data_IF_945567313740
#
_entry.id   IF_945567313740
#
_cell.length_a   1.000
_cell.length_b   1.000
_cell.length_c   1.000
_cell.angle_alpha   90.00
_cell.angle_beta   90.00
_cell.angle_gamma   90.00
#
_symmetry.space_group_name_H-M   'P 1'
#
loop_
_entity.id
_entity.type
_entity.pdbx_description
1 polymer ?
#
# COMPACT_ATOMS: atom_id res chain seq x y z
N UNK A 1 57.38 5.46 67.97
CA UNK A 1 57.08 6.54 66.96
C UNK A 1 56.52 6.47 65.68
N UNK A 2 55.17 6.81 65.70
CA UNK A 2 54.39 7.61 64.58
C UNK A 2 54.90 7.64 63.60
N UNK A 3 54.24 7.46 62.09
CA UNK A 3 52.71 7.93 62.04
C UNK A 3 52.47 7.30 60.63
N UNK A 4 51.22 6.84 59.63
CA UNK A 4 50.62 7.66 59.69
C UNK A 4 49.48 6.78 58.52
N UNK A 5 48.14 6.40 58.61
CA UNK A 5 47.06 6.31 57.23
C UNK A 5 47.63 5.52 56.04
N UNK A 6 46.66 5.05 55.30
CA UNK A 6 45.19 5.00 54.90
C UNK A 6 44.73 3.82 54.25
N UNK A 7 43.51 3.60 55.04
CA UNK A 7 42.55 2.45 54.72
C UNK A 7 41.44 3.46 53.44
N UNK A 8 41.82 2.78 52.24
CA UNK A 8 40.89 3.00 51.09
C UNK A 8 39.81 1.96 51.11
N UNK A 9 38.48 2.89 51.72
CA UNK A 9 37.25 2.39 51.56
C UNK A 9 36.66 2.09 50.36
N UNK A 10 36.99 1.04 49.49
CA UNK A 10 36.32 0.89 48.22
C UNK A 10 34.52 0.33 48.80
N UNK A 11 33.77 2.09 47.99
CA UNK A 11 32.82 2.14 47.99
C UNK A 11 31.98 1.41 46.86
N UNK A 12 31.71 0.60 46.53
CA UNK A 12 30.81 -0.31 45.65
C UNK A 12 29.04 0.50 45.76
N UNK A 13 29.45 1.23 44.77
CA UNK A 13 28.07 1.97 44.51
C UNK A 13 27.31 1.48 43.38
N UNK A 14 25.89 0.58 44.02
CA UNK A 14 25.33 -0.05 43.24
C UNK A 14 24.91 0.79 42.46
N UNK A 15 24.74 1.28 41.16
CA UNK A 15 24.44 2.23 39.89
C UNK A 15 23.33 1.36 40.00
N UNK A 16 21.79 1.61 40.22
CA UNK A 16 20.83 1.02 39.50
C UNK A 16 20.62 1.69 38.52
N UNK A 17 20.53 1.13 37.57
CA UNK A 17 20.09 1.24 35.99
C UNK A 17 18.39 1.33 36.13
N UNK A 18 17.95 2.69 36.19
CA UNK A 18 16.60 2.56 35.87
C UNK A 18 16.40 2.42 34.42
N UNK A 19 15.74 1.20 33.53
CA UNK A 19 15.22 0.76 32.93
C UNK A 19 13.74 1.83 32.59
N UNK A 20 14.10 3.22 31.36
CA UNK A 20 12.68 3.82 31.60
C UNK A 20 11.78 2.62 31.32
N UNK A 21 10.42 2.75 32.13
CA UNK A 21 9.29 1.83 31.52
C UNK A 21 9.06 2.82 30.40
N UNK A 22 9.27 2.18 29.03
CA UNK A 22 8.28 2.42 27.85
C UNK A 22 6.89 1.88 27.81
N UNK A 23 6.12 3.34 28.16
CA UNK A 23 4.64 2.78 28.28
C UNK A 23 4.37 2.19 27.26
N UNK A 24 3.79 0.84 27.42
CA UNK A 24 3.05 -0.14 26.32
C UNK A 24 1.89 0.45 26.12
N UNK A 25 2.12 1.03 24.91
CA UNK A 25 0.85 2.26 24.40
C UNK A 25 0.84 2.79 23.44
N UNK A 26 1.49 2.21 22.10
CA UNK A 26 1.23 2.55 20.84
C UNK A 26 1.40 1.75 19.76
N UNK A 27 0.95 0.37 20.30
CA UNK A 27 0.62 -0.66 19.73
C UNK A 27 -1.18 -0.08 18.96
N UNK A 28 -0.82 0.76 17.79
CA UNK A 28 -1.40 1.21 17.01
C UNK A 28 -2.54 -0.16 16.73
N UNK A 29 -3.53 -0.13 17.12
CA UNK A 29 -5.14 -1.51 16.39
C UNK A 29 -5.32 -1.39 15.25
N UNK A 30 -4.57 -2.62 14.25
CA UNK A 30 -4.93 -2.15 12.85
C UNK A 30 -6.07 -2.11 12.73
N UNK A 31 -6.80 -1.16 12.13
CA UNK A 31 -8.25 -1.16 11.45
C UNK A 31 -8.75 -1.70 10.21
N UNK A 32 -8.80 -2.88 10.24
CA UNK A 32 -9.47 -3.34 9.35
C UNK A 32 -11.09 -2.83 8.63
N UNK A 33 -11.72 -2.05 9.59
CA UNK A 33 -13.01 -1.78 8.95
C UNK A 33 -13.00 -0.79 7.68
N UNK A 34 -14.34 -1.63 7.15
CA UNK A 34 -14.28 -1.13 5.79
C UNK A 34 -13.89 0.41 5.39
N UNK A 35 -14.36 1.37 6.25
CA UNK A 35 -13.70 2.72 5.99
C UNK A 35 -12.01 2.59 6.22
N UNK A 36 -11.52 1.84 7.06
CA UNK A 36 -10.09 2.11 6.62
C UNK A 36 -9.12 1.35 5.27
N UNK A 37 -10.07 0.45 5.02
CA UNK A 37 -9.65 0.04 3.22
C UNK A 37 -10.25 0.84 2.52
N UNK A 38 -11.02 1.12 2.10
CA UNK A 38 -12.07 2.17 1.18
C UNK A 38 -11.62 3.81 1.07
N UNK A 39 -11.18 4.28 2.10
CA UNK A 39 -11.20 5.42 2.41
C UNK A 39 -9.81 6.04 3.02
N UNK A 40 -8.56 5.29 3.00
CA UNK A 40 -7.17 5.73 3.69
C UNK A 40 -6.83 7.10 2.81
N UNK A 41 -6.23 7.96 3.81
CA UNK A 41 -6.38 9.21 2.90
C UNK A 41 -4.87 9.31 2.05
N UNK A 42 -4.01 7.86 2.11
CA UNK A 42 -2.75 8.18 1.28
C UNK A 42 -2.54 7.07 0.09
N UNK A 43 -3.92 6.24 0.26
CA UNK A 43 -4.45 5.12 -0.69
C UNK A 43 -4.79 5.85 -2.20
N UNK A 44 -3.73 5.38 -3.28
CA UNK A 44 -4.15 6.00 -4.65
C UNK A 44 -5.70 5.83 -4.99
N UNK A 45 -6.63 6.39 -5.21
CA UNK A 45 -7.63 5.95 -6.03
C UNK A 45 -8.18 6.48 -7.16
N UNK A 46 -8.74 5.60 -8.04
CA UNK A 46 -9.47 6.32 -9.36
C UNK A 46 -11.11 5.86 -9.45
N UNK A 47 -11.43 7.11 -9.74
CA UNK A 47 -13.12 7.21 -9.66
C UNK A 47 -13.48 8.54 -10.86
N UNK A 48 -14.62 8.52 -10.94
CA UNK A 48 -15.43 9.66 -11.89
C UNK A 48 -15.76 10.28 -9.85
N UNK A 49 -16.68 11.25 -10.19
CA UNK A 49 -17.21 12.23 -9.15
C UNK A 49 -18.35 11.03 -8.53
N UNK A 50 -19.60 10.80 -9.37
CA UNK A 50 -20.02 9.54 -8.87
C UNK A 50 -20.37 8.21 -8.57
N UNK A 51 -19.68 7.66 -7.97
CA UNK A 51 -19.15 6.12 -7.49
C UNK A 51 -20.69 5.46 -6.86
N UNK A 52 -21.11 4.52 -7.27
CA UNK A 52 -21.59 3.84 -6.00
C UNK A 52 -21.31 2.45 -5.69
N UNK A 53 -20.13 2.26 -5.94
CA UNK A 53 -19.16 1.15 -6.56
C UNK A 53 -18.12 1.58 -5.98
N UNK A 54 -17.02 0.46 -4.51
CA UNK A 54 -15.83 0.60 -4.60
C UNK A 54 -15.10 -1.13 -5.14
N UNK A 55 -14.27 -1.00 -5.72
CA UNK A 55 -13.20 -2.21 -5.53
C UNK A 55 -11.95 -1.81 -5.12
N UNK A 56 -11.26 -2.44 -3.86
CA UNK A 56 -10.02 -2.28 -3.28
C UNK A 56 -9.54 -3.57 -3.94
N UNK A 57 -8.02 -2.89 -4.44
CA UNK A 57 -7.22 -4.27 -5.28
C UNK A 57 -6.07 -4.31 -4.69
N UNK A 58 -5.82 -5.21 -4.13
CA UNK A 58 -4.26 -5.74 -3.82
C UNK A 58 -3.87 -6.00 -4.62
N UNK A 59 -2.23 -5.68 -5.19
CA UNK A 59 -1.50 -5.65 -6.44
C UNK A 59 -0.26 -5.66 -6.05
N UNK A 60 0.51 -5.83 -6.75
CA UNK A 60 2.36 -6.28 -6.87
C UNK A 60 2.49 -5.96 -8.23
N UNK A 61 3.38 -5.15 -8.94
CA UNK A 61 3.98 -4.51 -10.32
C UNK A 61 5.06 -5.61 -11.11
N UNK A 62 5.59 -6.63 -10.38
CA UNK A 62 5.86 -7.81 -10.50
C UNK A 62 5.31 -9.13 -10.70
N UNK A 63 3.96 -8.80 -10.07
CA UNK A 63 2.79 -10.35 -10.25
C UNK A 63 2.39 -10.52 -11.77
N UNK A 64 2.27 -11.55 -12.73
CA UNK A 64 1.95 -11.67 -13.74
C UNK A 64 0.36 -11.65 -13.40
N UNK A 65 0.14 -12.17 -12.51
CA UNK A 65 -1.87 -12.05 -12.84
C UNK A 65 -2.49 -10.64 -12.67
N UNK A 66 -1.68 -9.57 -11.86
CA UNK A 66 -1.80 -8.48 -11.43
C UNK A 66 -1.58 -7.93 -13.00
N UNK A 67 -1.07 -7.88 -13.63
CA UNK A 67 -0.76 -7.17 -15.42
C UNK A 67 -1.71 -8.41 -16.25
N UNK A 68 -2.25 -9.01 -16.28
CA UNK A 68 -3.18 -9.98 -16.28
C UNK A 68 -4.84 -9.28 -16.23
N UNK A 69 -4.85 -9.01 -15.30
CA UNK A 69 -5.87 -8.48 -14.63
C UNK A 69 -5.99 -6.50 -15.05
N UNK A 70 -4.73 -5.79 -15.46
CA UNK A 70 -4.98 -4.92 -16.03
C UNK A 70 -6.13 -4.46 -17.24
N UNK A 71 -6.19 -5.07 -18.18
CA UNK A 71 -7.38 -5.15 -18.99
C UNK A 71 -8.80 -5.18 -18.88
N UNK A 72 -8.25 -5.92 -18.25
CA UNK A 72 -9.70 -6.48 -17.22
C UNK A 72 -10.64 -5.55 -16.59
N UNK A 73 -9.35 -4.85 -15.64
CA UNK A 73 -9.76 -3.77 -14.97
C UNK A 73 -10.50 -2.39 -15.51
N UNK A 74 -9.34 -2.12 -16.71
CA UNK A 74 -9.66 -0.65 -17.12
C UNK A 74 -10.95 -1.23 -18.25
N UNK A 75 -11.30 -2.73 -18.71
CA UNK A 75 -12.44 -2.84 -19.46
C UNK A 75 -13.66 -2.45 -18.51
N UNK A 76 -13.78 -2.96 -17.33
CA UNK A 76 -14.85 -2.86 -16.33
C UNK A 76 -14.89 -0.94 -16.55
N UNK A 77 -13.95 -0.52 -15.73
CA UNK A 77 -14.02 1.10 -15.39
C UNK A 77 -14.45 1.88 -17.04
N UNK A 78 -14.21 1.44 -18.36
CA UNK A 78 -14.57 2.09 -19.48
C UNK A 78 -16.22 1.53 -20.07
N UNK A 79 -16.81 0.71 -19.29
CA UNK A 79 -18.01 0.34 -19.30
C UNK A 79 -19.12 0.82 -18.00
N UNK A 80 -18.30 0.82 -17.19
CA UNK A 80 -19.08 1.38 -15.83
C UNK A 80 -18.05 2.21 -15.02
N UNK A 81 -18.93 3.40 -15.79
CA UNK A 81 -18.10 4.94 -15.10
C UNK A 81 -18.66 5.37 -13.52
N UNK A 82 -19.59 4.64 -12.67
CA UNK A 82 -19.57 4.52 -11.78
C UNK A 82 -19.00 3.87 -10.07
N UNK A 83 -18.01 2.80 -11.19
CA UNK A 83 -16.79 2.27 -10.26
C UNK A 83 -16.06 3.53 -9.98
N UNK A 84 -15.47 3.32 -8.61
CA UNK A 84 -14.19 3.42 -8.02
C UNK A 84 -13.62 2.45 -7.73
N UNK A 85 -11.95 2.70 -8.00
CA UNK A 85 -10.90 1.65 -7.27
C UNK A 85 -10.08 2.39 -6.41
N UNK A 86 -10.04 1.69 -5.31
CA UNK A 86 -8.80 2.21 -4.53
C UNK A 86 -7.23 0.91 -4.87
N UNK A 87 -6.62 1.49 -4.93
CA UNK A 87 -5.19 0.66 -4.57
C UNK A 87 -4.52 0.21 -3.92
N UNK A 88 -4.29 -0.61 -3.59
CA UNK A 88 -3.41 -1.22 -2.02
C UNK A 88 -2.20 -1.98 -2.90
N UNK A 89 -1.26 -1.01 -3.22
CA UNK A 89 0.02 -1.48 -3.11
C UNK A 89 0.56 -2.52 -2.18
N UNK A 90 0.71 -3.77 -2.90
CA UNK A 90 0.99 -5.15 -1.85
C UNK A 90 2.45 -5.33 -2.47
N UNK A 91 3.80 -5.16 -2.32
CA UNK A 91 4.96 -5.44 -2.62
C UNK A 91 5.30 -6.62 -1.58
N UNK A 92 4.91 -7.78 -2.41
CA UNK A 92 5.23 -9.28 -1.70
C UNK A 92 6.62 -9.88 -2.68
N UNK A 93 6.99 -8.88 -3.76
CA UNK A 93 8.33 -9.81 -4.63
C UNK A 93 9.41 -8.99 -4.32
N UNK A 94 9.47 -8.80 -3.21
CA UNK A 94 10.77 -8.27 -3.29
C UNK A 94 11.01 -6.68 -3.41
N UNK A 95 12.04 -6.53 -3.04
CA UNK A 95 12.61 -4.50 -3.18
C UNK A 95 12.26 -4.10 -4.27
N UNK A 96 12.56 -4.44 -5.45
CA UNK A 96 11.84 -4.18 -6.33
C UNK A 96 10.54 -3.69 -6.63
N UNK A 97 9.65 -4.74 -6.43
CA UNK A 97 8.36 -4.28 -5.98
C UNK A 97 7.90 -2.96 -4.83
N UNK A 98 8.78 -3.10 -3.66
CA UNK A 98 8.42 -1.92 -2.88
C UNK A 98 8.93 -0.36 -3.21
N UNK A 99 10.06 -1.06 -4.16
CA UNK A 99 10.53 0.35 -4.95
C UNK A 99 9.09 1.08 -6.01
N UNK A 100 8.84 0.34 -6.71
CA UNK A 100 7.97 0.64 -7.71
C UNK A 100 6.63 0.82 -7.02
N UNK A 101 6.41 0.32 -5.60
CA UNK A 101 5.15 0.58 -5.13
C UNK A 101 5.07 1.95 -4.48
N UNK A 102 6.36 2.31 -3.87
CA UNK A 102 6.67 3.92 -3.11
C UNK A 102 6.61 5.02 -4.20
N UNK A 103 7.45 4.51 -5.46
CA UNK A 103 7.16 5.63 -6.64
C UNK A 103 6.06 5.69 -6.99
N UNK A 104 4.91 4.89 -7.52
CA UNK A 104 3.56 4.94 -8.00
C UNK A 104 3.24 5.54 -7.05
N UNK A 105 2.80 5.34 -5.62
CA UNK A 105 2.11 6.17 -4.77
C UNK A 105 2.39 7.74 -4.92
N UNK A 106 4.19 7.63 -4.59
CA UNK A 106 4.54 9.20 -5.09
C UNK A 106 4.35 9.98 -6.09
N UNK A 107 3.63 9.67 -6.96
CA UNK A 107 3.46 10.25 -8.05
C UNK A 107 1.84 10.67 -8.13
N UNK A 108 0.97 10.66 -7.06
CA UNK A 108 -0.25 11.11 -6.62
C UNK A 108 -0.05 12.50 -6.43
N UNK A 109 1.20 12.74 -5.93
CA UNK A 109 1.15 14.37 -5.19
C UNK A 109 1.62 15.18 -6.53
N UNK A 110 1.88 14.57 -7.70
CA UNK A 110 1.96 15.00 -9.37
C UNK A 110 0.38 14.64 -9.88
N UNK A 111 -0.25 14.34 -9.59
CA UNK A 111 -2.17 13.97 -9.96
C UNK A 111 -1.24 13.10 -11.25
N UNK A 112 -0.16 12.21 -11.26
CA UNK A 112 0.03 11.21 -12.26
C UNK A 112 0.25 9.82 -12.02
N UNK A 113 -0.50 9.29 -11.22
CA UNK A 113 -0.84 8.05 -10.76
C UNK A 113 -1.30 6.97 -11.17
N UNK A 114 -2.32 7.48 -11.75
CA UNK A 114 -3.01 6.87 -12.77
C UNK A 114 -2.11 6.41 -14.43
N UNK A 115 -1.31 7.22 -14.58
CA UNK A 115 -0.44 6.81 -15.77
C UNK A 115 0.66 6.35 -15.37
N UNK A 116 1.02 6.33 -14.18
CA UNK A 116 2.47 5.36 -14.05
C UNK A 116 2.08 4.68 -13.31
N UNK A 117 0.80 3.81 -12.97
CA UNK A 117 0.35 2.98 -12.43
C UNK A 117 0.34 1.87 -13.55
N UNK A 118 -0.25 2.54 -14.99
CA UNK A 118 -0.82 1.79 -16.34
C UNK A 118 0.92 1.73 -16.80
N UNK A 119 1.65 2.67 -17.00
CA UNK A 119 2.56 2.61 -17.10
C UNK A 119 3.61 1.22 -17.07
N UNK A 120 3.78 1.15 -15.53
CA UNK A 120 4.73 -0.10 -14.59
C UNK A 120 3.87 -1.23 -14.77
N UNK A 121 2.54 -1.75 -14.82
CA UNK A 121 2.08 -2.70 -15.48
C UNK A 121 2.42 -3.09 -16.82
N UNK A 122 2.18 -2.72 -17.56
CA UNK A 122 2.17 -2.61 -19.16
C UNK A 122 3.65 -2.81 -19.73
N UNK A 123 4.74 -2.21 -18.85
CA UNK A 123 6.27 -1.79 -19.31
C UNK A 123 6.57 -3.71 -19.42
N UNK A 124 7.36 -3.88 -20.28
CA UNK A 124 7.92 -5.32 -20.27
C UNK A 124 9.77 -5.26 -20.04
N UNK A 125 10.03 -4.28 -20.04
CA UNK A 125 11.23 -3.77 -18.74
C UNK A 125 10.94 -4.54 -17.81
N UNK A 126 12.39 -4.90 -17.37
CA UNK A 126 12.87 -5.50 -15.82
C UNK A 126 12.46 -4.53 -14.67
N UNK A 127 11.76 -4.87 -13.82
CA UNK A 127 11.28 -3.83 -12.78
C UNK A 127 12.35 -3.90 -11.33
N UNK A 128 13.17 -2.80 -12.16
CA UNK A 128 14.39 -2.28 -11.35
C UNK A 128 14.35 -0.53 -11.42
N UNK A 129 15.09 -0.08 -10.64
CA UNK A 129 15.09 1.12 -10.80
C UNK A 129 15.53 2.27 -11.91
N UNK A 130 16.14 1.72 -13.12
CA UNK A 130 16.00 1.77 -14.12
C UNK A 130 15.04 1.80 -14.90
N UNK A 131 14.09 0.59 -15.26
CA UNK A 131 13.01 0.39 -15.60
C UNK A 131 12.06 1.58 -14.94
N UNK A 132 11.65 1.29 -13.70
CA UNK A 132 11.44 2.35 -13.23
C UNK A 132 10.99 3.66 -13.81
N UNK A 133 12.13 4.21 -13.68
CA UNK A 133 12.95 5.32 -14.18
C UNK A 133 12.02 5.57 -15.66
N UNK A 134 12.20 4.83 -16.58
CA UNK A 134 11.65 4.45 -17.73
C UNK A 134 9.80 4.58 -17.98
N UNK A 135 9.13 3.88 -16.97
CA UNK A 135 7.98 3.92 -16.90
C UNK A 135 6.97 5.34 -16.45
N UNK A 136 8.31 6.22 -15.82
CA UNK A 136 7.88 7.23 -14.94
C UNK A 136 8.07 8.05 -16.23
N UNK A 137 9.21 7.96 -16.55
CA UNK A 137 9.19 8.78 -18.15
C UNK A 137 8.13 9.07 -18.98
N UNK A 138 7.54 7.74 -19.42
CA UNK A 138 5.97 7.25 -20.19
C UNK A 138 5.51 7.90 -19.88
N UNK A 139 5.28 7.88 -18.24
CA UNK A 139 3.88 8.59 -17.38
C UNK A 139 3.84 9.85 -17.79
N UNK A 140 4.89 11.09 -17.65
CA UNK A 140 5.15 12.11 -17.54
C UNK A 140 5.33 12.65 -16.39
N UNK A 141 6.09 11.58 -15.47
CA UNK A 141 6.40 11.77 -14.03
C UNK A 141 7.49 12.81 -13.98
N UNK A 142 7.69 14.13 -13.26
CA UNK A 142 9.01 14.68 -13.03
C UNK A 142 9.53 13.76 -11.73
N UNK A 143 10.68 13.50 -12.36
CA UNK A 143 11.49 12.82 -11.74
C UNK A 143 12.00 13.15 -10.15
N UNK A 144 12.46 14.20 -10.23
CA UNK A 144 13.42 15.44 -9.50
C UNK A 144 12.30 15.19 -8.44
N UNK A 145 11.26 16.01 -9.04
CA UNK A 145 10.05 16.05 -8.11
C UNK A 145 9.69 15.14 -7.27
N UNK A 146 9.54 13.89 -8.20
CA UNK A 146 9.19 11.95 -7.09
C UNK A 146 10.16 12.27 -5.87
N UNK A 147 11.37 12.23 -6.73
CA UNK A 147 12.23 11.80 -5.41
C UNK A 147 12.19 12.78 -4.15
N UNK A 148 11.94 14.22 -4.37
CA UNK A 148 11.36 15.13 -3.36
C UNK A 148 10.43 14.55 -2.66
N UNK A 149 8.99 14.43 -3.21
CA UNK A 149 7.75 13.70 -2.92
C UNK A 149 7.92 12.03 -1.99
N UNK A 150 8.95 11.58 -2.56
CA UNK A 150 9.53 10.59 -1.83
C UNK A 150 10.00 10.53 -0.21
N UNK A 151 10.96 11.95 -0.49
CA UNK A 151 11.62 12.60 0.93
C UNK A 151 11.04 13.12 1.69
N UNK A 152 9.63 13.85 1.77
CA UNK A 152 8.51 14.12 2.01
C UNK A 152 7.51 13.18 2.90
N UNK A 153 7.33 12.11 1.75
CA UNK A 153 5.93 11.63 2.22
C UNK A 153 6.50 10.20 2.11
N UNK A 154 7.59 10.18 2.74
CA UNK A 154 8.20 8.34 2.53
C UNK A 154 7.45 7.60 3.97
N UNK A 155 7.46 7.98 5.11
CA UNK A 155 7.12 7.69 6.21
C UNK A 155 5.32 7.35 5.99
N UNK A 156 4.44 8.11 5.62
CA UNK A 156 3.12 7.85 5.18
C UNK A 156 2.97 6.98 4.14
N UNK A 157 3.53 6.87 3.07
CA UNK A 157 4.16 5.69 2.17
C UNK A 157 4.36 4.50 2.96
N UNK A 158 5.56 4.42 3.66
CA UNK A 158 5.92 3.29 4.37
C UNK A 158 4.32 2.52 5.37
N UNK A 159 3.79 3.56 5.88
CA UNK A 159 2.89 3.49 7.05
C UNK A 159 1.64 2.80 6.23
N UNK A 160 1.14 3.11 4.91
CA UNK A 160 0.38 2.62 3.86
C UNK A 160 0.42 1.41 3.68
N UNK A 161 2.12 0.80 2.72
CA UNK A 161 2.44 -0.39 2.91
C UNK A 161 2.28 -1.30 3.86
N UNK A 162 2.68 -1.19 4.79
CA UNK A 162 2.63 -1.79 6.27
C UNK A 162 0.93 -2.10 6.51
N UNK A 163 0.21 -0.58 6.85
CA UNK A 163 -1.30 -1.30 6.63
C UNK A 163 -1.85 -2.16 5.89
N UNK A 164 -1.42 -1.61 4.40
CA UNK A 164 -1.76 -2.87 3.12
C UNK A 164 -1.56 -4.61 3.94
N UNK A 165 -0.21 -4.39 4.13
CA UNK A 165 -0.01 -5.69 4.73
C UNK A 165 -0.43 -6.48 5.53
N UNK A 166 -0.74 -5.61 6.88
CA UNK A 166 -2.05 -6.10 7.73
C UNK A 166 -3.48 -6.65 7.61
N UNK A 167 -3.74 -5.39 6.73
CA UNK A 167 -5.20 -5.76 6.55
C UNK A 167 -5.23 -7.30 5.19
N UNK A 168 -4.09 -7.51 4.05
CA UNK A 168 -4.12 -8.64 3.56
C UNK A 168 -3.89 -9.59 4.29
N UNK A 169 -3.48 -9.51 5.35
CA UNK A 169 -3.26 -10.73 6.37
C UNK A 169 -4.48 -11.02 7.08
N UNK A 170 -4.81 -10.23 7.74
CA UNK A 170 -6.46 -9.76 8.38
C UNK A 170 -7.31 -10.28 7.68
N UNK A 171 -7.88 -10.02 6.64
CA UNK A 171 -8.73 -10.82 5.71
C UNK A 171 -8.41 -12.32 5.36
N UNK A 172 -7.05 -12.57 5.24
CA UNK A 172 -6.55 -14.18 4.74
C UNK A 172 -6.05 -14.17 3.37
N UNK A 173 -5.56 -13.07 3.30
CA UNK A 173 -5.22 -13.06 1.16
C UNK A 173 -3.52 -13.62 1.30
N UNK A 174 -3.35 -14.78 0.34
CA UNK A 174 -1.97 -15.49 0.00
C UNK A 174 -1.06 -14.81 -0.79
N UNK A 175 -1.75 -14.14 -1.28
CA UNK A 175 -1.23 -13.27 -2.53
C UNK A 175 -1.77 -12.75 -3.85
N UNK A 176 -1.52 -12.14 -4.41
CA UNK A 176 -2.21 -11.09 -5.38
C UNK A 176 -2.24 -11.53 -6.75
N UNK A 177 -3.39 -11.07 -7.62
CA UNK A 177 -4.12 -9.80 -7.31
C UNK A 177 -5.27 -10.77 -5.91
N UNK A 178 -5.78 -9.71 -5.53
CA UNK A 178 -6.80 -10.16 -4.51
C UNK A 178 -7.73 -9.16 -4.16
N UNK A 179 -9.19 -9.03 -4.33
CA UNK A 179 -9.81 -7.50 -4.38
C UNK A 179 -11.23 -7.98 -3.50
N UNK A 180 -11.87 -6.80 -2.98
CA UNK A 180 -12.58 -6.30 -1.88
C UNK A 180 -13.63 -5.85 -3.09
N UNK A 181 -15.05 -6.30 -3.20
CA UNK A 181 -16.20 -5.88 -3.64
C UNK A 181 -17.39 -5.80 -3.02
N UNK A 182 -17.52 -4.68 -2.68
CA UNK A 182 -19.10 -4.95 -1.64
C UNK A 182 -18.38 -5.59 -0.66
N UNK A 183 -19.17 -6.79 -0.33
CA UNK A 183 -18.79 -7.03 1.14
C UNK A 183 -18.20 -8.87 0.65
N UNK A 184 -17.96 -8.45 -0.79
CA UNK A 184 -17.67 -10.00 -1.34
C UNK A 184 -16.07 -10.09 -1.20
N UNK A 185 -14.86 -10.80 -1.17
CA UNK A 185 -13.84 -10.77 -1.23
C UNK A 185 -12.91 -12.20 -2.24
N UNK A 186 -12.15 -11.72 -2.96
CA UNK A 186 -12.12 -12.51 -4.42
C UNK A 186 -10.47 -12.47 -4.12
N UNK A 187 -10.14 -13.45 -4.40
CA UNK A 187 -8.53 -14.03 -4.44
C UNK A 187 -8.40 -14.86 -6.17
N UNK A 188 -7.48 -14.06 -6.11
CA UNK A 188 -6.41 -14.19 -7.75
C UNK A 188 -7.52 -13.35 -8.83
N UNK A 189 -7.15 -13.45 -9.83
CA UNK A 189 -7.82 -13.04 -11.56
C UNK A 189 -9.04 -13.72 -11.83
N UNK A 190 -9.73 -12.56 -12.07
CA UNK A 190 -10.96 -13.46 -12.66
C UNK A 190 -11.20 -12.55 -14.37
N UNK A 191 -12.13 -13.36 -15.06
CA UNK A 191 -12.31 -12.29 -16.40
C UNK A 191 -13.60 -11.28 -16.25
N UNK A 192 -13.24 -10.48 -17.48
CA UNK A 192 -14.46 -9.14 -17.36
C UNK A 192 -16.17 -9.57 -17.06
N UNK A 193 -16.30 -11.01 -17.49
CA UNK A 193 -17.56 -11.36 -17.09
C UNK A 193 -17.77 -11.53 -15.73
N UNK A 194 -17.06 -12.44 -15.10
CA UNK A 194 -16.92 -12.62 -13.83
C UNK A 194 -16.87 -11.26 -12.89
N UNK A 195 -16.26 -10.60 -13.31
CA UNK A 195 -15.97 -9.17 -12.60
C UNK A 195 -17.12 -8.36 -12.64
N UNK A 196 -17.58 -8.10 -13.52
CA UNK A 196 -18.96 -7.49 -14.05
C UNK A 196 -19.65 -8.18 -12.54
N UNK A 197 -20.28 -9.78 -13.32
CA UNK A 197 -21.53 -9.90 -12.27
C UNK A 197 -21.06 -10.18 -10.44
N UNK A 198 -19.82 -9.64 -9.42
CA UNK A 198 -19.27 -9.68 -8.42
C UNK A 198 -19.42 -7.85 -8.40
N UNK A 199 -19.34 -7.08 -9.70
CA UNK A 199 -19.89 -5.76 -9.01
C UNK A 199 -21.20 -5.43 -9.10
N UNK A 200 -22.07 -6.21 -9.66
CA UNK A 200 -23.47 -6.09 -9.71
C UNK A 200 -24.14 -6.91 -8.11
N UNK A 201 -23.66 -7.92 -8.25
CA UNK A 201 -23.95 -8.73 -6.57
C UNK A 201 -24.05 -7.50 -5.85
N UNK A 202 -22.06 -7.28 -5.59
CA UNK A 202 -21.95 -5.94 -4.39
C UNK A 202 -23.19 -4.62 -4.46
N UNK A 203 -23.81 -4.07 -5.48
CA UNK A 203 -24.49 -3.02 -5.92
C UNK A 203 -25.70 -3.57 -5.05
N UNK A 204 -26.53 -4.99 -5.44
CA UNK A 204 -27.92 -4.74 -4.66
C UNK A 204 -27.99 -5.42 -3.84
N UNK A 205 -26.85 -5.40 -3.40
CA UNK A 205 -26.93 -5.67 -1.73
C UNK A 205 -26.83 -4.42 -0.71
N UNK A 206 -26.29 -3.60 -1.50
CA UNK A 206 -26.12 -1.91 -0.78
C UNK A 206 -26.66 -1.03 -1.16
N UNK A 207 -28.08 -1.31 -1.95
CA UNK A 207 -29.00 -0.85 -2.25
C UNK A 207 -30.47 -0.89 -1.14
N UNK A 208 -30.21 -2.60 -1.03
CA UNK A 208 -30.99 -2.94 0.07
C UNK A 208 -30.80 -2.97 1.14
N UNK A 209 -29.82 -1.91 1.91
CA UNK A 209 -29.66 -1.80 3.44
C UNK A 209 -29.89 -0.24 3.33
#
# INVERSE_FOLDING_TARGET
>A
MNRRNLLTRGIIGAMTIALPLVPAGAQQRLDVSRKAVTDDPVAPKRAGSDYDITIVEFFDYNCPYCRRMRPVLNGLLASDPKVRIVYRDWPIFGPASREAARAAIASQWQHRHAAFHEALLTSTARLDSAGIRAAATRAKVDWPRLQRDLKTHGREIDALLARTDAIASAIGFNGTPAFIVGSQVVAGAVDLPALRRIVATARSKSEAR
#
